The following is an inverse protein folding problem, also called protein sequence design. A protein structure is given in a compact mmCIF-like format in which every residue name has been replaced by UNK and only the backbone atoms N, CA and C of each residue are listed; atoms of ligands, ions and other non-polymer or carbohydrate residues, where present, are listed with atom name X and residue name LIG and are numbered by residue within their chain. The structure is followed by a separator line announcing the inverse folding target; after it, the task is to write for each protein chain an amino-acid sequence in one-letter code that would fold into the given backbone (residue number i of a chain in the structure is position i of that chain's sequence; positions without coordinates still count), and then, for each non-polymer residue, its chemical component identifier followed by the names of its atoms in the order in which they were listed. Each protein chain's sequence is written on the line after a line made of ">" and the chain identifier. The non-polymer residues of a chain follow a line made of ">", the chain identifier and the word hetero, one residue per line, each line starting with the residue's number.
data_IF_599057695168
#
_entry.id   IF_599057695168
#
_cell.length_a   1.000
_cell.length_b   1.000
_cell.length_c   1.000
_cell.angle_alpha   90.00
_cell.angle_beta   90.00
_cell.angle_gamma   90.00
#
_symmetry.space_group_name_H-M   'P 1'
#
loop_
_entity.id
_entity.type
_entity.pdbx_description
1 polymer ?
#
# COMPACT_ATOMS: atom_id res chain seq x y z
N UNK A 1 13.12 19.33 -1.46
CA UNK A 1 13.96 17.56 -2.18
C UNK A 1 15.40 17.57 -1.76
N UNK A 2 16.20 18.36 -1.23
CA UNK A 2 17.50 17.85 -0.04
C UNK A 2 17.26 17.33 1.27
N UNK A 3 16.38 17.97 2.11
CA UNK A 3 16.10 17.18 3.08
C UNK A 3 15.12 15.78 3.32
N UNK A 4 14.47 15.74 2.20
CA UNK A 4 13.97 14.79 1.87
C UNK A 4 14.60 13.13 1.51
N UNK A 5 15.64 13.92 0.50
CA UNK A 5 16.33 12.88 0.30
C UNK A 5 17.19 12.61 1.35
N UNK A 6 17.79 13.30 2.34
CA UNK A 6 18.96 13.23 3.69
C UNK A 6 18.09 12.58 4.50
N UNK A 7 16.65 12.65 4.74
CA UNK A 7 15.88 11.53 5.57
C UNK A 7 15.28 10.35 4.69
N UNK A 8 15.58 9.93 3.56
CA UNK A 8 15.28 8.84 2.90
C UNK A 8 16.41 8.17 3.02
N UNK A 9 17.65 8.68 3.08
CA UNK A 9 18.64 7.76 3.33
C UNK A 9 19.29 7.58 4.27
N UNK A 10 18.60 8.42 5.41
CA UNK A 10 18.68 7.84 6.68
C UNK A 10 18.17 6.64 7.27
N UNK A 11 16.49 6.70 7.02
CA UNK A 11 15.72 5.62 6.67
C UNK A 11 16.25 4.06 6.36
N UNK A 12 16.99 4.21 5.30
CA UNK A 12 17.01 3.39 4.45
C UNK A 12 18.45 2.27 5.39
N UNK A 13 19.30 3.82 5.62
CA UNK A 13 20.56 2.84 6.39
C UNK A 13 20.17 2.84 8.13
N UNK A 14 19.30 2.88 8.12
CA UNK A 14 18.90 2.79 9.86
C UNK A 14 17.64 3.00 9.91
N UNK A 15 16.88 1.57 9.30
CA UNK A 15 15.44 1.63 9.23
C UNK A 15 14.65 1.38 11.09
N UNK A 16 13.89 2.29 11.45
CA UNK A 16 13.21 1.87 12.41
C UNK A 16 12.42 0.41 12.52
N UNK A 17 11.58 0.45 13.74
CA UNK A 17 10.33 -0.73 13.57
C UNK A 17 9.69 -0.40 12.71
N UNK A 18 8.65 0.01 12.52
CA UNK A 18 7.82 0.55 11.28
C UNK A 18 8.38 0.65 9.92
N UNK A 19 9.60 0.69 9.50
CA UNK A 19 10.48 0.42 8.28
C UNK A 19 10.63 -0.67 8.13
N UNK A 20 11.00 -1.29 8.89
CA UNK A 20 11.63 -2.99 9.35
C UNK A 20 10.22 -3.96 9.16
N UNK A 21 9.32 -3.60 10.10
CA UNK A 21 7.82 -3.95 9.83
C UNK A 21 7.39 -4.41 8.59
N UNK A 22 7.39 -2.81 8.21
CA UNK A 22 6.73 -2.83 6.62
C UNK A 22 7.63 -3.61 5.46
N UNK A 23 8.71 -3.44 5.72
CA UNK A 23 10.14 -4.34 4.56
C UNK A 23 9.53 -5.88 4.72
N UNK A 24 9.47 -6.69 6.21
CA UNK A 24 9.02 -7.97 6.00
C UNK A 24 7.82 -7.84 5.76
N UNK A 25 6.49 -6.70 5.65
CA UNK A 25 5.42 -7.44 5.30
C UNK A 25 5.57 -7.20 3.32
N UNK A 26 5.90 -6.32 2.83
CA UNK A 26 6.38 -6.55 1.15
C UNK A 26 7.32 -7.82 1.23
N UNK A 27 7.99 -8.43 1.34
CA UNK A 27 9.16 -9.07 1.48
C UNK A 27 7.53 -10.52 0.98
N UNK A 28 7.22 -10.70 2.51
CA UNK A 28 5.99 -11.66 3.09
C UNK A 28 4.95 -11.89 1.69
N UNK A 29 4.70 -10.93 1.29
CA UNK A 29 3.88 -10.56 -0.23
C UNK A 29 4.14 -11.38 -1.43
N UNK A 30 5.41 -10.54 -1.88
CA UNK A 30 6.39 -11.18 -2.51
C UNK A 30 6.49 -12.67 -2.56
N UNK A 31 6.96 -13.23 -1.68
CA UNK A 31 7.18 -14.77 -1.35
C UNK A 31 6.07 -15.40 -1.54
N UNK A 32 4.91 -14.78 -1.05
CA UNK A 32 3.29 -15.38 -1.67
C UNK A 32 3.06 -15.52 -3.06
N UNK A 33 3.84 -14.79 -4.20
CA UNK A 33 3.56 -14.42 -5.28
C UNK A 33 2.70 -13.61 -5.48
N UNK A 34 2.19 -12.34 -4.13
CA UNK A 34 1.73 -11.40 -4.79
C UNK A 34 1.68 -10.90 -6.05
N UNK A 35 3.11 -10.06 -5.91
CA UNK A 35 3.31 -9.47 -7.25
C UNK A 35 3.38 -9.98 -8.53
N UNK A 36 3.31 -11.61 -8.50
CA UNK A 36 3.71 -11.89 -9.86
C UNK A 36 2.56 -11.37 -10.88
N UNK A 37 2.42 -11.08 -12.33
CA UNK A 37 1.43 -11.32 -13.15
C UNK A 37 0.84 -10.21 -12.98
N UNK A 38 1.21 -9.11 -12.41
CA UNK A 38 0.72 -7.82 -12.12
C UNK A 38 -0.19 -7.27 -13.28
N UNK A 39 -1.48 -7.04 -13.85
CA UNK A 39 -1.96 -6.16 -14.95
C UNK A 39 -1.42 -4.59 -15.03
N UNK A 40 -0.86 -4.32 -16.59
CA UNK A 40 -0.34 -3.22 -16.97
C UNK A 40 -1.50 -2.55 -17.90
N UNK A 41 -2.04 -1.71 -17.76
CA UNK A 41 -2.81 -0.54 -18.92
C UNK A 41 -2.36 -1.45 -20.41
N UNK A 42 -3.06 -0.50 -20.99
CA UNK A 42 -2.57 -0.29 -22.70
C UNK A 42 -1.57 0.16 -23.26
N UNK A 43 -0.52 0.86 -22.32
CA UNK A 43 0.49 1.75 -22.91
C UNK A 43 1.34 0.81 -21.72
N UNK A 44 1.37 -0.54 -21.18
CA UNK A 44 2.16 -1.37 -20.54
C UNK A 44 2.73 -0.52 -18.94
N UNK A 45 1.92 0.31 -18.38
CA UNK A 45 2.01 1.22 -17.40
C UNK A 45 1.62 0.58 -16.26
N UNK A 46 2.02 -0.27 -14.85
CA UNK A 46 1.19 -0.73 -14.02
C UNK A 46 0.70 0.71 -13.27
N UNK A 47 -0.81 0.70 -13.14
CA UNK A 47 -1.49 1.50 -12.29
C UNK A 47 -1.38 1.01 -10.67
N UNK A 48 -0.91 1.81 -9.83
CA UNK A 48 -0.69 1.59 -8.32
C UNK A 48 -1.73 2.53 -7.52
N UNK A 49 -3.07 1.91 -6.87
CA UNK A 49 -3.97 2.98 -5.87
C UNK A 49 -3.18 2.24 -4.48
N UNK A 50 -3.12 3.51 -3.65
CA UNK A 50 -2.20 3.68 -2.40
C UNK A 50 -2.89 4.36 -1.41
N UNK A 51 -4.13 3.91 -1.08
CA UNK A 51 -4.82 4.35 0.21
C UNK A 51 -4.14 4.43 1.10
N UNK A 52 -4.13 5.67 2.26
CA UNK A 52 -3.43 5.48 3.26
C UNK A 52 -4.18 6.42 4.53
N UNK A 53 -3.53 6.50 5.59
CA UNK A 53 -4.09 7.41 6.82
C UNK A 53 -2.52 8.44 7.37
N UNK A 54 -3.40 9.83 7.04
CA UNK A 54 -2.38 10.84 7.11
C UNK A 54 -1.30 10.97 6.14
N UNK A 55 -0.78 10.14 5.52
CA UNK A 55 0.68 9.79 4.77
C UNK A 55 1.52 8.69 4.84
N UNK A 56 1.76 9.07 3.15
CA UNK A 56 2.13 7.92 2.78
C UNK A 56 4.03 7.28 2.85
N UNK A 57 3.79 7.52 3.96
CA UNK A 57 4.98 7.20 4.97
C UNK A 57 6.05 5.90 4.18
N UNK A 58 5.24 5.05 3.63
CA UNK A 58 5.83 3.86 3.28
C UNK A 58 6.60 4.01 1.80
N UNK A 59 5.90 5.13 1.31
CA UNK A 59 6.77 5.52 -0.45
C UNK A 59 8.06 5.32 -0.63
N UNK A 60 9.09 5.76 0.34
CA UNK A 60 10.32 5.08 0.37
C UNK A 60 10.75 3.86 0.32
N UNK A 61 9.90 2.96 0.33
CA UNK A 61 10.38 1.69 0.97
C UNK A 61 9.74 0.80 -0.74
N UNK A 62 8.12 1.11 -0.57
CA UNK A 62 7.38 0.34 -1.54
C UNK A 62 7.67 0.73 -3.29
N UNK A 63 8.22 2.11 -3.41
CA UNK A 63 8.55 2.63 -4.74
C UNK A 63 9.67 2.08 -5.23
N UNK A 64 10.88 2.07 -4.79
CA UNK A 64 11.82 1.19 -5.17
C UNK A 64 11.67 -0.40 -5.33
N UNK A 65 11.08 -0.89 -4.32
CA UNK A 65 10.93 -2.12 -4.34
C UNK A 65 9.95 -2.42 -5.80
N UNK A 66 8.78 -1.84 -6.00
CA UNK A 66 7.89 -1.86 -6.80
C UNK A 66 8.93 -2.04 -8.41
N UNK A 67 9.30 -0.52 -8.37
CA UNK A 67 10.25 -0.32 -9.20
C UNK A 67 11.40 -1.76 -10.11
N UNK A 68 11.71 -2.04 -8.78
CA UNK A 68 13.06 -3.62 -9.29
C UNK A 68 12.01 -4.67 -9.63
N UNK A 69 10.54 -5.13 -9.20
CA UNK A 69 9.83 -6.53 -9.12
C UNK A 69 9.01 -6.64 -10.78
N UNK A 70 8.81 -4.97 -11.30
CA UNK A 70 7.99 -5.19 -12.92
C UNK A 70 8.92 -4.75 -13.70
N UNK A 71 10.24 -4.21 -13.51
CA UNK A 71 11.29 -4.38 -14.40
C UNK A 71 11.27 -5.32 -15.67
N UNK A 72 11.12 -5.08 -16.93
CA UNK A 72 11.21 -6.04 -18.04
C UNK A 72 9.72 -6.54 -18.36
N UNK A 73 8.36 -6.57 -17.37
CA UNK A 73 7.27 -6.30 -17.53
C UNK A 73 6.15 -5.03 -17.23
N UNK A 74 6.65 -4.22 -17.25
CA UNK A 74 5.88 -2.55 -17.08
C UNK A 74 6.75 -1.78 -17.90
N UNK A 75 6.48 -1.07 -17.96
CA UNK A 75 7.25 0.09 -18.97
C UNK A 75 7.18 1.49 -18.21
N UNK A 76 6.29 1.37 -17.41
CA UNK A 76 6.86 2.12 -16.33
C UNK A 76 5.50 1.98 -15.18
N UNK A 77 5.94 2.56 -13.94
CA UNK A 77 4.57 2.61 -12.62
C UNK A 77 3.78 3.97 -12.45
N UNK A 78 2.55 3.65 -11.99
CA UNK A 78 1.90 4.94 -11.82
C UNK A 78 1.36 4.76 -10.44
N UNK A 79 1.31 5.49 -9.73
CA UNK A 79 1.16 5.72 -8.39
C UNK A 79 0.55 6.67 -7.78
N UNK A 80 -0.64 6.17 -7.25
CA UNK A 80 -2.25 7.00 -6.97
C UNK A 80 -2.29 6.61 -5.27
N UNK A 81 -1.86 7.66 -5.12
CA UNK A 81 -2.06 7.56 -3.24
C UNK A 81 -3.14 8.46 -2.97
N UNK A 82 -3.90 8.08 -1.28
CA UNK A 82 -4.80 9.42 -1.50
C UNK A 82 -5.42 8.81 0.27
N UNK A 83 -5.57 10.45 0.91
CA UNK A 83 -6.22 10.44 2.20
C UNK A 83 -7.25 11.41 1.73
N UNK A 84 -8.33 11.77 2.73
CA UNK A 84 -9.36 12.29 3.09
C UNK A 84 -9.27 13.80 3.65
N UNK A 85 -7.61 13.36 4.43
CA UNK A 85 -7.62 15.39 4.84
C UNK A 85 -5.96 15.28 3.60
N UNK A 86 -5.94 16.39 3.20
CA UNK A 86 -4.32 17.04 2.51
C UNK A 86 -3.31 17.05 3.07
N UNK A 87 -2.42 16.44 3.01
CA UNK A 87 -1.24 17.21 3.40
C UNK A 87 -0.37 17.77 3.03
N UNK A 88 -0.17 19.63 3.58
CA UNK A 88 0.52 20.24 2.54
C UNK A 88 2.24 19.59 2.68
N UNK A 89 2.58 19.33 3.68
CA UNK A 89 4.12 19.43 3.57
C UNK A 89 5.11 18.50 2.93
N UNK A 90 4.25 16.74 3.52
CA UNK A 90 4.86 15.47 2.83
C UNK A 90 4.65 15.34 1.61
N UNK A 91 3.62 15.17 1.23
CA UNK A 91 3.24 15.16 -0.34
C UNK A 91 3.85 15.52 -1.46
N UNK A 92 3.76 16.92 -1.85
CA UNK A 92 4.59 17.28 -2.31
C UNK A 92 6.35 16.91 -2.55
N UNK A 93 6.97 16.73 -1.30
CA UNK A 93 7.93 16.19 -0.89
C UNK A 93 8.07 15.09 -1.48
N UNK A 94 7.13 14.02 -1.77
CA UNK A 94 7.25 12.70 -2.04
C UNK A 94 7.23 12.57 -3.48
N UNK A 95 6.17 13.31 -3.78
CA UNK A 95 6.56 13.68 -5.69
C UNK A 95 7.76 13.95 -6.21
N UNK A 96 8.19 14.85 -5.12
CA UNK A 96 9.67 15.72 -6.03
C UNK A 96 11.16 14.42 -5.71
N UNK A 97 10.43 13.52 -4.60
CA UNK A 97 11.34 13.13 -4.35
C UNK A 97 11.51 11.84 -5.61
N UNK A 98 9.95 11.19 -5.44
CA UNK A 98 10.00 10.17 -6.62
C UNK A 98 10.19 10.77 -7.75
N UNK A 99 9.99 12.07 -8.33
CA UNK A 99 10.23 12.11 -9.52
C UNK A 99 12.03 12.18 -9.89
N UNK A 100 12.52 12.55 -8.99
CA UNK A 100 13.84 12.79 -9.35
C UNK A 100 14.92 11.40 -9.44
N UNK A 101 14.02 10.69 -8.11
CA UNK A 101 14.68 9.31 -7.68
C UNK A 101 14.56 8.21 -8.44
N UNK A 102 13.74 8.26 -9.24
CA UNK A 102 12.72 6.92 -10.04
C UNK A 102 12.36 7.67 -11.32
N UNK A 103 11.88 8.58 -11.26
CA UNK A 103 11.83 9.27 -12.80
C UNK A 103 11.96 8.62 -14.23
N UNK A 104 13.37 8.59 -14.13
CA UNK A 104 14.47 7.86 -15.36
C UNK A 104 13.67 6.40 -15.45
N UNK A 105 13.35 5.62 -14.03
CA UNK A 105 12.52 4.30 -14.38
C UNK A 105 11.28 4.46 -14.61
N UNK A 106 10.60 5.07 -15.63
CA UNK A 106 9.51 5.94 -15.12
C UNK A 106 8.62 5.45 -14.20
N UNK A 107 8.80 5.85 -12.93
CA UNK A 107 8.16 6.03 -11.80
C UNK A 107 7.34 7.32 -11.26
N UNK A 108 6.28 7.43 -11.52
CA UNK A 108 5.51 8.47 -11.00
C UNK A 108 4.69 8.39 -9.79
N UNK A 109 4.49 9.20 -9.20
CA UNK A 109 3.63 9.31 -7.45
C UNK A 109 2.61 10.42 -8.17
N UNK A 110 1.58 10.40 -7.77
CA UNK A 110 0.60 11.82 -7.37
C UNK A 110 -0.24 11.23 -5.88
N UNK A 111 0.01 12.27 -5.28
CA UNK A 111 -0.93 12.25 -3.84
C UNK A 111 -2.02 13.25 -3.56
N UNK A 112 -3.10 12.98 -3.19
CA UNK A 112 -4.21 13.79 -3.62
C UNK A 112 -5.38 13.51 -2.49
N UNK A 113 -5.86 14.41 -1.89
CA UNK A 113 -7.05 14.91 -1.36
C UNK A 113 -8.49 14.49 -1.99
N UNK A 114 -8.72 12.93 -1.64
CA UNK A 114 -9.69 12.29 -2.12
C UNK A 114 -10.84 11.27 -0.74
N UNK A 115 -12.03 11.77 -0.82
CA UNK A 115 -13.11 11.26 -0.21
C UNK A 115 -13.34 9.77 -0.33
N UNK A 116 -12.86 8.33 0.20
CA UNK A 116 -13.08 7.43 -0.67
C UNK A 116 -14.09 6.77 0.25
N UNK A 117 -15.14 7.16 1.09
CA UNK A 117 -16.44 6.67 1.44
C UNK A 117 -17.06 7.25 0.01
N UNK A 118 -16.79 8.18 -0.47
CA UNK A 118 -17.89 9.05 -1.54
C UNK A 118 -17.19 9.04 -2.87
N UNK A 119 -16.33 8.57 -2.82
CA UNK A 119 -15.50 8.70 -4.06
C UNK A 119 -14.79 6.89 -4.63
N UNK A 120 -14.88 6.71 -5.62
CA UNK A 120 -13.75 5.64 -6.02
C UNK A 120 -12.66 5.85 -6.48
N UNK A 121 -11.15 5.48 -6.22
CA UNK A 121 -9.90 5.59 -6.44
C UNK A 121 -9.84 5.14 -7.92
N UNK A 122 -8.82 6.00 -8.24
CA UNK A 122 -8.77 5.40 -10.01
C UNK A 122 -8.11 3.76 -10.38
N UNK A 123 -8.47 3.30 -11.12
CA UNK A 123 -8.46 1.78 -11.25
C UNK A 123 -7.70 1.49 -11.65
N UNK A 124 -7.14 0.56 -10.68
CA UNK A 124 -5.70 -0.04 -10.37
C UNK A 124 -5.59 -1.72 -10.79
N UNK A 125 -4.20 -2.13 -11.25
CA UNK A 125 -3.94 -3.20 -11.26
C UNK A 125 -2.72 -3.92 -10.28
N UNK A 126 -2.28 -2.97 -8.94
CA UNK A 126 -2.26 -3.39 -7.62
C UNK A 126 -2.76 -2.27 -6.92
N UNK A 127 -3.28 -3.08 -5.52
CA UNK A 127 -3.91 -1.79 -4.48
C UNK A 127 -2.81 -2.29 -3.68
N UNK A 128 -2.29 -1.83 -2.71
CA UNK A 128 -1.88 -1.89 -1.20
C UNK A 128 -2.29 -0.11 -0.50
N UNK A 129 -3.10 -0.94 0.43
CA UNK A 129 -3.79 0.41 1.35
C UNK A 129 -3.38 -0.28 2.57
N UNK A 130 -2.54 0.70 3.51
CA UNK A 130 -1.71 0.97 4.69
C UNK A 130 -2.60 1.32 6.05
N UNK A 131 -3.01 0.74 6.94
CA UNK A 131 -3.76 0.58 7.87
C UNK A 131 -5.05 1.19 8.01
N UNK A 132 -6.35 0.38 7.38
CA UNK A 132 -7.44 0.48 7.65
C UNK A 132 -7.87 0.37 8.91
N UNK A 133 -8.53 1.40 9.66
CA UNK A 133 -8.98 1.65 11.26
C UNK A 133 -10.07 0.87 11.25
N UNK A 134 -10.47 -0.40 10.54
CA UNK A 134 -12.26 -0.93 10.63
C UNK A 134 -12.43 -0.99 11.72
N UNK A 135 -11.69 -1.03 13.00
CA UNK A 135 -12.80 -1.23 14.35
C UNK A 135 -13.07 -0.46 15.27
N UNK A 136 -12.51 0.86 14.67
CA UNK A 136 -12.60 1.86 15.76
C UNK A 136 -13.76 3.16 15.53
N UNK A 137 -14.87 2.17 14.24
CA UNK A 137 -15.87 3.10 13.71
C UNK A 137 -15.47 3.51 12.53
N UNK A 138 -16.37 4.68 11.86
CA UNK A 138 -15.77 5.17 11.24
C UNK A 138 -16.73 4.23 9.48
N UNK A 139 -16.54 5.14 8.27
CA UNK A 139 -16.93 4.62 7.05
C UNK A 139 -16.48 3.60 6.31
N UNK A 140 -15.80 2.80 6.71
CA UNK A 140 -14.43 1.54 6.28
C UNK A 140 -15.35 0.62 5.35
N UNK A 141 -16.48 0.32 5.66
CA UNK A 141 -17.34 -0.36 4.52
C UNK A 141 -17.48 0.00 3.24
N UNK A 142 -17.76 1.80 3.52
CA UNK A 142 -17.94 2.34 2.04
C UNK A 142 -16.26 2.60 1.53
N UNK A 143 -15.36 2.35 2.53
CA UNK A 143 -14.05 2.87 1.88
C UNK A 143 -13.62 1.30 1.24
N UNK A 144 -13.83 0.59 2.22
CA UNK A 144 -13.52 -0.89 1.37
C UNK A 144 -14.17 -1.34 0.32
N UNK A 145 -15.26 -1.07 0.21
CA UNK A 145 -15.93 -1.32 -0.96
C UNK A 145 -15.26 -0.55 -1.98
N UNK A 146 -15.63 0.62 -2.13
CA UNK A 146 -15.08 1.35 -3.27
C UNK A 146 -13.84 1.20 -3.65
N UNK A 147 -12.71 0.69 -2.35
CA UNK A 147 -11.21 0.26 -2.92
C UNK A 147 -11.83 -1.16 -4.18
N UNK A 148 -12.33 -2.16 -3.71
CA UNK A 148 -12.45 -3.11 -4.02
C UNK A 148 -13.04 -3.03 -5.38
N UNK A 149 -13.54 -2.30 -5.14
CA UNK A 149 -14.52 -1.89 -6.84
C UNK A 149 -13.51 -1.29 -7.79
N UNK A 150 -12.28 -0.82 -7.71
CA UNK A 150 -11.34 0.12 -7.99
C UNK A 150 -10.70 -0.90 -8.83
N UNK A 151 -10.91 -2.78 -8.47
CA UNK A 151 -9.97 -3.34 -9.14
C UNK A 151 -9.95 -3.74 -10.49
N UNK A 152 -8.75 -3.57 -11.60
CA UNK A 152 -8.98 -3.52 -12.86
C UNK A 152 -8.63 -5.26 -12.58
N UNK A 153 -9.44 -6.43 -14.02
CA UNK A 153 -9.47 -7.50 -14.07
C UNK A 153 -8.02 -7.99 -14.18
N UNK A 154 -7.89 -9.16 -13.34
CA UNK A 154 -6.53 -9.91 -13.00
C UNK A 154 -6.01 -8.76 -11.77
N UNK A 155 -6.56 -7.99 -11.11
CA UNK A 155 -5.47 -6.88 -9.82
C UNK A 155 -5.38 -7.55 -9.01
N UNK A 156 -4.46 -7.23 -8.25
CA UNK A 156 -4.03 -7.71 -6.87
C UNK A 156 -4.68 -6.95 -5.61
N UNK A 157 -4.85 -7.18 -4.74
CA UNK A 157 -5.36 -6.01 -3.63
C UNK A 157 -4.36 -6.80 -2.14
N UNK A 158 -3.94 -6.00 -1.73
CA UNK A 158 -3.64 -6.00 -0.06
C UNK A 158 -3.57 -5.25 0.73
N UNK A 159 -4.63 -5.20 2.16
CA UNK A 159 -4.63 -4.22 2.75
C UNK A 159 -3.66 -4.66 4.49
N UNK A 160 -3.07 -4.06 4.54
CA UNK A 160 -1.99 -4.18 6.51
C UNK A 160 -2.48 -3.89 7.46
N UNK A 161 -3.12 -4.41 8.31
CA UNK A 161 -3.58 -4.16 9.04
C UNK A 161 -2.41 -4.40 10.59
N UNK A 162 -2.81 -3.48 12.07
CA UNK A 162 -1.92 -3.69 12.73
C UNK A 162 -2.06 -4.70 13.50
N UNK A 163 -3.49 -5.13 14.08
CA UNK A 163 -3.93 -6.00 14.86
C UNK A 163 -4.44 -6.92 14.48
N UNK A 164 -4.69 -8.42 14.77
CA UNK A 164 -5.56 -9.63 14.47
C UNK A 164 -6.69 -9.15 13.88
N UNK A 165 -7.67 -8.46 15.39
CA UNK A 165 -8.74 -8.06 15.31
C UNK A 165 -9.63 -7.21 14.05
N UNK A 166 -8.41 -6.38 13.14
CA UNK A 166 -8.51 -5.42 12.37
C UNK A 166 -8.32 -6.13 11.38
N UNK A 167 -7.55 -6.75 10.59
CA UNK A 167 -7.17 -8.12 9.85
C UNK A 167 -8.78 -8.70 9.51
N UNK A 168 -9.30 -9.06 10.47
CA UNK A 168 -10.53 -10.31 10.94
C UNK A 168 -11.89 -9.26 10.22
N UNK A 169 -12.08 -8.22 10.59
CA UNK A 169 -12.96 -7.39 10.06
C UNK A 169 -12.59 -6.61 9.04
N UNK A 170 -11.42 -6.41 8.77
CA UNK A 170 -11.22 -6.07 6.93
C UNK A 170 -11.46 -7.11 6.45
N UNK A 171 -11.41 -8.19 6.24
CA UNK A 171 -11.22 -9.77 5.65
C UNK A 171 -13.15 -9.88 5.70
N UNK A 172 -13.70 -9.44 6.64
CA UNK A 172 -15.54 -9.81 6.73
C UNK A 172 -15.67 -8.70 5.38
N UNK A 173 -15.68 -7.78 5.83
CA UNK A 173 -16.09 -6.55 5.03
C UNK A 173 -15.88 -7.12 3.77
N UNK A 174 -14.13 -7.40 3.12
CA UNK A 174 -14.23 -8.04 1.85
C UNK A 174 -14.87 -8.89 1.52
N UNK A 175 -15.03 -10.17 1.97
CA UNK A 175 -15.90 -11.29 1.81
C UNK A 175 -17.73 -10.83 1.65
N UNK A 176 -17.82 -9.46 2.39
CA UNK A 176 -19.03 -9.47 2.25
C UNK A 176 -19.54 -8.63 0.97
N UNK A 177 -18.21 -8.19 0.04
CA UNK A 177 -18.31 -7.52 -1.43
C UNK A 177 -17.98 -8.70 -2.35
N UNK A 178 -17.98 -10.08 -1.72
CA UNK A 178 -17.57 -11.39 -2.90
C UNK A 178 -16.35 -11.63 -3.00
N UNK A 179 -15.32 -11.42 -2.24
CA UNK A 179 -13.84 -11.76 -2.43
C UNK A 179 -13.47 -12.76 -1.65
N UNK A 180 -12.71 -13.40 -1.73
CA UNK A 180 -11.95 -14.02 -0.82
C UNK A 180 -11.00 -13.44 -0.63
N UNK A 181 -10.39 -14.16 1.13
CA UNK A 181 -9.47 -13.41 1.60
C UNK A 181 -8.48 -14.71 2.42
N UNK A 182 -7.23 -13.97 2.19
CA UNK A 182 -5.98 -15.18 3.20
C UNK A 182 -5.88 -13.88 3.91
N UNK A 183 -5.54 -13.90 5.13
CA UNK A 183 -4.56 -13.22 6.37
C UNK A 183 -3.44 -13.83 6.58
N UNK A 184 -1.92 -13.06 6.08
CA UNK A 184 -1.23 -13.62 6.29
C UNK A 184 -0.35 -12.69 7.47
N UNK A 185 0.41 -13.31 8.44
CA UNK A 185 0.98 -12.90 9.65
C UNK A 185 2.56 -12.15 9.24
N UNK A 186 3.43 -11.16 9.44
CA UNK A 186 4.25 -10.85 8.99
C UNK A 186 5.42 -11.39 10.16
N UNK A 187 6.38 -12.07 9.21
CA UNK A 187 7.57 -12.64 10.07
C UNK A 187 8.05 -11.88 11.14
N UNK A 188 8.19 -10.77 11.10
CA UNK A 188 9.20 -9.72 12.13
C UNK A 188 8.27 -9.75 13.52
N UNK A 189 6.93 -9.70 13.37
CA UNK A 189 6.49 -10.66 14.55
C UNK A 189 6.52 -11.95 15.04
N UNK A 190 7.25 -12.76 14.07
CA UNK A 190 7.74 -14.10 14.92
C UNK A 190 7.65 -14.24 16.37
N UNK A 191 7.03 -15.17 16.71
CA UNK A 191 7.82 -15.16 18.40
C UNK A 191 7.26 -14.25 19.34
N UNK A 192 6.69 -13.56 18.76
CA UNK A 192 6.14 -12.33 19.90
C UNK A 192 4.74 -12.39 20.15
N UNK A 193 4.13 -12.03 21.10
CA UNK A 193 2.77 -12.01 22.25
C UNK A 193 1.99 -11.73 20.53
N UNK A 194 0.67 -12.46 20.50
CA UNK A 194 -0.52 -12.00 19.55
C UNK A 194 -0.90 -10.68 20.41
N UNK A 195 -0.87 -10.17 21.14
CA UNK A 195 -1.96 -9.04 21.70
C UNK A 195 -0.90 -8.20 22.40
N UNK A 196 0.37 -7.94 21.75
CA UNK A 196 1.22 -6.93 21.88
C UNK A 196 0.72 -6.02 21.15
N UNK A 197 0.83 -4.68 21.84
CA UNK A 197 0.05 -3.48 21.51
C UNK A 197 1.39 -2.41 20.77
N UNK A 198 0.95 -1.45 20.24
CA UNK A 198 2.08 -0.59 19.37
C UNK A 198 2.38 -1.70 18.21
N UNK A 199 2.20 -3.04 17.53
CA UNK A 199 2.21 -3.20 16.24
C UNK A 199 2.06 -2.16 15.20
N UNK A 200 2.96 -2.67 14.21
CA UNK A 200 2.62 -1.87 12.77
C UNK A 200 2.46 -2.88 11.72
N UNK A 201 1.98 -3.12 10.36
CA UNK A 201 1.86 -3.76 9.41
C UNK A 201 2.27 -5.28 9.70
N UNK A 202 1.87 -5.86 11.17
CA UNK A 202 1.74 -7.11 11.34
C UNK A 202 0.87 -8.30 10.67
N UNK A 203 -0.27 -8.02 9.97
CA UNK A 203 -1.00 -8.58 9.41
C UNK A 203 -1.24 -8.31 7.66
N UNK A 204 -1.18 -8.59 6.70
CA UNK A 204 -1.16 -8.58 5.46
C UNK A 204 -2.98 -9.47 5.41
N UNK A 205 -3.75 -8.84 4.79
CA UNK A 205 -5.58 -9.42 4.42
C UNK A 205 -5.29 -9.51 3.09
N UNK A 206 -4.88 -10.47 2.09
CA UNK A 206 -4.46 -10.74 0.64
C UNK A 206 -6.03 -10.57 0.12
N UNK A 207 -6.62 -9.67 -0.65
CA UNK A 207 -7.95 -10.23 -1.34
C UNK A 207 -7.39 -10.41 -2.55
N UNK A 208 -7.97 -11.65 -2.87
CA UNK A 208 -8.35 -12.44 -4.62
C UNK A 208 -9.96 -11.76 -4.99
N UNK A 209 -9.75 -11.50 -6.54
CA UNK A 209 -11.00 -11.32 -7.20
C UNK A 209 -12.14 -12.34 -6.92
#
# INVERSE_FOLDING_TARGET
>A
LESTLIWVRKRLASPDARDAAYQAMVMLLDKNGFFAGLPVDSSGVLVVSAPFCQEFSEAPLLLPFLSERVEGTATGIAVHGSDVNHQPYWWGSWEEWTRHTLGSRGVSLQLRKQDLEREQPQRAGLIIACHPEVTNGGPWLAILANVLKSRTPGARCAFTNFYRAEAEATARICRAEGASCQILENPFYAGRNPTEVGTCHRFAVIVDP
#
